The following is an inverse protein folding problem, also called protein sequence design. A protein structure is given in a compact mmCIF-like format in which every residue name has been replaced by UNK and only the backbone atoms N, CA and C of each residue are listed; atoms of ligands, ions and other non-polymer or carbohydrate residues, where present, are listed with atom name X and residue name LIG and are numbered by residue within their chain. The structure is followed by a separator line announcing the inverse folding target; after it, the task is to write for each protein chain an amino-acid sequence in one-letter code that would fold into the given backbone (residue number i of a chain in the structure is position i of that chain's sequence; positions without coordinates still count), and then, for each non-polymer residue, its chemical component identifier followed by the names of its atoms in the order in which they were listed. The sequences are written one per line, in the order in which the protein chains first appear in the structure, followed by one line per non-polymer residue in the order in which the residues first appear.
data_IF_362398083788
#
_entry.id   IF_362398083788
#
_cell.length_a   1.000
_cell.length_b   1.000
_cell.length_c   1.000
_cell.angle_alpha   90.00
_cell.angle_beta   90.00
_cell.angle_gamma   90.00
#
_symmetry.space_group_name_H-M   'P 1'
#
loop_
_entity.id
_entity.type
_entity.pdbx_description
1 polymer ?
#
# COMPACT_ATOMS: atom_id res chain seq x y z
N UNK A 1 11.41 -13.10 17.23
CA UNK A 1 10.81 -11.70 16.11
C UNK A 1 9.12 -11.77 17.51
N UNK A 2 9.26 -9.97 16.78
CA UNK A 2 8.04 -9.57 17.34
C UNK A 2 6.82 -10.05 15.79
N UNK A 3 5.81 -10.59 16.13
CA UNK A 3 5.29 -11.32 15.56
C UNK A 3 3.73 -10.43 16.01
N UNK A 4 2.58 -9.71 15.10
CA UNK A 4 1.47 -9.21 15.95
C UNK A 4 0.39 -9.96 14.96
N UNK A 5 -1.00 -10.58 15.48
CA UNK A 5 -1.89 -11.61 14.99
C UNK A 5 -2.66 -10.50 14.39
N UNK A 6 -3.31 -10.48 12.76
CA UNK A 6 -4.01 -9.66 11.70
C UNK A 6 -5.41 -10.72 11.72
N UNK A 7 -6.28 -10.45 11.89
CA UNK A 7 -6.90 -11.12 11.88
C UNK A 7 -7.49 -10.71 9.96
N UNK A 8 -7.90 -11.96 8.88
CA UNK A 8 -8.42 -11.88 7.91
C UNK A 8 -9.31 -12.99 7.51
N UNK A 9 -10.30 -12.15 6.36
CA UNK A 9 -11.00 -12.67 5.07
C UNK A 9 -11.15 -13.13 4.18
N UNK A 10 -10.97 -14.20 3.79
CA UNK A 10 -11.16 -15.03 2.33
C UNK A 10 -12.69 -14.64 1.69
N UNK A 11 -12.73 -13.67 0.96
CA UNK A 11 -13.90 -13.33 0.16
C UNK A 11 -13.62 -14.00 -0.58
N UNK A 12 -12.79 -14.62 -1.79
CA UNK A 12 -13.30 -15.08 -2.64
C UNK A 12 -13.99 -16.64 -2.52
N UNK A 13 -13.95 -16.98 -1.54
CA UNK A 13 -14.53 -18.25 -0.86
C UNK A 13 -14.84 -19.71 -2.10
N UNK A 14 -14.58 -19.37 -3.55
CA UNK A 14 -14.02 -20.27 -4.69
C UNK A 14 -13.26 -20.56 -5.82
N UNK A 15 -12.28 -18.63 -5.34
CA UNK A 15 -11.34 -18.23 -6.68
C UNK A 15 -10.01 -18.83 -6.70
N UNK A 16 -9.47 -19.73 -5.29
CA UNK A 16 -8.34 -20.12 -5.38
C UNK A 16 -6.98 -19.15 -4.96
N UNK A 17 -7.71 -18.07 -4.43
CA UNK A 17 -6.66 -16.91 -4.52
C UNK A 17 -5.44 -18.07 -3.40
N UNK A 18 -4.05 -17.62 -3.08
CA UNK A 18 -3.78 -17.85 -2.39
C UNK A 18 -3.71 -16.22 -1.00
N UNK A 19 -3.60 -16.73 0.20
CA UNK A 19 -3.52 -15.53 1.16
C UNK A 19 -2.35 -14.96 1.21
N UNK A 20 -2.02 -13.58 1.26
CA UNK A 20 -0.87 -13.13 1.36
C UNK A 20 0.47 -14.02 2.29
N UNK A 21 1.20 -14.09 1.58
CA UNK A 21 2.37 -14.57 2.73
C UNK A 21 3.84 -14.00 2.20
N UNK A 22 4.54 -14.28 3.22
CA UNK A 22 6.16 -13.69 2.86
C UNK A 22 6.95 -14.69 1.63
N UNK A 23 7.54 -13.85 0.42
CA UNK A 23 8.36 -14.92 0.05
C UNK A 23 9.15 -15.52 0.37
N UNK A 24 10.26 -15.10 1.30
CA UNK A 24 11.57 -14.83 1.85
C UNK A 24 11.20 -15.09 3.34
N UNK A 25 12.02 -15.70 4.02
CA UNK A 25 12.27 -15.09 5.43
C UNK A 25 12.66 -13.78 6.04
N UNK A 26 13.74 -13.28 5.02
CA UNK A 26 13.82 -11.81 4.91
C UNK A 26 13.03 -10.81 4.38
N UNK A 27 11.90 -11.34 3.56
CA UNK A 27 10.83 -10.39 2.83
C UNK A 27 10.38 -9.40 3.98
N UNK A 28 9.74 -7.81 3.47
CA UNK A 28 9.45 -7.52 4.09
C UNK A 28 8.02 -6.66 4.07
N UNK A 29 7.28 -6.99 2.73
CA UNK A 29 6.01 -7.10 1.77
C UNK A 29 5.50 -8.62 2.08
N UNK A 30 4.51 -8.63 2.00
CA UNK A 30 3.08 -9.23 1.56
C UNK A 30 2.70 -8.90 0.49
N UNK A 31 2.82 -9.76 -0.31
CA UNK A 31 1.92 -9.59 -1.74
C UNK A 31 0.72 -9.58 -1.98
N UNK A 32 0.10 -8.61 -2.84
CA UNK A 32 -1.29 -8.43 -3.13
C UNK A 32 -1.67 -8.47 -4.45
N UNK A 33 -2.95 -10.14 -4.35
CA UNK A 33 -2.96 -10.15 -5.76
C UNK A 33 -4.45 -9.76 -6.32
N UNK A 34 -4.67 -9.49 -7.77
CA UNK A 34 -5.39 -9.19 -8.27
C UNK A 34 -6.73 -10.35 -8.21
N UNK A 35 -7.59 -10.09 -7.69
CA UNK A 35 -8.85 -10.60 -7.78
C UNK A 35 -9.65 -10.84 -8.99
N UNK A 36 -9.76 -11.30 -10.13
CA UNK A 36 -10.31 -11.04 -11.16
C UNK A 36 -10.75 -12.23 -11.51
N UNK A 37 -11.85 -12.17 -12.21
CA UNK A 37 -12.42 -13.68 -13.65
C UNK A 37 -11.40 -13.71 -14.77
N UNK A 38 -10.92 -12.42 -15.37
CA UNK A 38 -10.81 -12.18 -16.40
C UNK A 38 -9.63 -11.46 -16.19
N UNK A 39 -8.41 -11.31 -17.53
CA UNK A 39 -7.93 -10.49 -17.48
C UNK A 39 -8.39 -9.11 -17.96
N UNK A 40 -7.91 -7.99 -17.75
CA UNK A 40 -8.15 -6.57 -17.60
C UNK A 40 -6.85 -6.08 -18.46
N UNK A 41 -7.16 -4.84 -19.38
CA UNK A 41 -6.77 -4.18 -20.51
C UNK A 41 -6.72 -2.64 -19.49
N UNK A 42 -5.41 -2.33 -19.21
CA UNK A 42 -4.99 -1.18 -18.83
C UNK A 42 -3.80 -0.43 -19.31
N UNK A 43 -5.31 0.70 -19.88
CA UNK A 43 -4.67 1.75 -21.38
C UNK A 43 -3.68 2.67 -20.64
N UNK A 44 -2.53 3.39 -21.07
CA UNK A 44 -1.63 4.30 -20.55
C UNK A 44 -2.43 5.36 -20.69
N UNK A 45 -1.70 5.98 -19.18
CA UNK A 45 -2.31 7.53 -18.00
C UNK A 45 -3.80 7.05 -18.00
N UNK A 46 -4.17 5.56 -17.28
CA UNK A 46 -5.50 5.20 -16.83
C UNK A 46 -5.36 4.76 -15.71
N UNK A 47 -6.23 4.95 -14.66
CA UNK A 47 -6.37 3.92 -13.33
C UNK A 47 -7.61 3.30 -13.08
N UNK A 48 -7.32 2.48 -12.46
CA UNK A 48 -8.10 0.91 -12.19
C UNK A 48 -8.28 0.72 -10.91
N UNK A 49 -9.74 0.42 -10.13
CA UNK A 49 -9.36 -0.27 -8.97
C UNK A 49 -9.63 -1.73 -9.13
N UNK A 50 -8.38 -2.20 -8.74
CA UNK A 50 -8.32 -3.41 -8.34
C UNK A 50 -8.82 -4.43 -7.26
N UNK A 51 -9.84 -5.42 -6.91
CA UNK A 51 -10.07 -5.67 -5.75
C UNK A 51 -9.09 -7.00 -5.52
N UNK A 52 -8.96 -6.87 -4.40
CA UNK A 52 -7.75 -8.34 -4.08
C UNK A 52 -8.42 -9.79 -3.08
N UNK A 53 -9.53 -9.55 -3.28
CA UNK A 53 -10.64 -10.92 -2.53
C UNK A 53 -9.99 -10.75 -0.92
N UNK A 54 -9.41 -10.18 -0.38
CA UNK A 54 -9.39 -10.25 1.08
C UNK A 54 -9.83 -8.94 1.84
N UNK A 55 -10.02 -9.22 3.42
CA UNK A 55 -10.21 -8.03 3.59
C UNK A 55 -9.57 -8.28 5.52
N UNK A 56 -9.10 -7.78 5.93
CA UNK A 56 -8.45 -7.44 7.04
C UNK A 56 -9.08 -6.91 8.21
N UNK A 57 -8.56 -7.21 9.44
CA UNK A 57 -9.00 -6.61 10.63
C UNK A 57 -7.77 -6.20 11.73
N UNK A 58 -7.02 -5.13 11.30
CA UNK A 58 -5.47 -5.19 12.40
C UNK A 58 -6.10 -4.64 13.89
N UNK A 59 -7.01 -4.29 14.25
CA UNK A 59 -7.38 -4.05 15.67
C UNK A 59 -6.17 -3.51 16.70
N UNK A 60 -5.41 -3.70 16.09
CA UNK A 60 -4.42 -2.82 17.29
C UNK A 60 -4.91 -0.95 16.61
N UNK A 61 -4.87 -0.13 17.63
CA UNK A 61 -4.46 1.12 16.84
C UNK A 61 -3.37 1.80 17.05
N UNK A 62 -2.41 0.95 16.95
CA UNK A 62 -0.98 1.32 17.06
C UNK A 62 -0.35 0.74 15.90
N UNK A 63 -0.59 0.47 15.25
CA UNK A 63 -0.44 -0.26 14.06
C UNK A 63 -1.07 -0.09 12.65
N UNK A 64 -0.36 0.33 11.53
CA UNK A 64 -1.70 0.59 10.25
C UNK A 64 -0.72 -0.12 9.33
N UNK A 65 -1.60 -0.74 8.33
CA UNK A 65 -1.00 -1.24 6.53
C UNK A 65 -0.71 -0.14 6.07
N UNK A 66 0.47 -0.66 5.57
CA UNK A 66 1.08 0.49 4.38
C UNK A 66 0.99 -0.30 3.03
N UNK A 67 -0.07 0.07 2.41
CA UNK A 67 -0.21 -0.41 0.91
C UNK A 67 0.80 0.23 -0.14
N UNK A 68 1.85 -0.82 -0.68
CA UNK A 68 3.10 -0.01 -1.27
C UNK A 68 3.33 -0.56 -3.31
N UNK A 69 3.50 -0.01 -3.89
CA UNK A 69 3.78 -0.64 -5.62
C UNK A 69 5.01 -1.53 -5.71
N UNK A 70 4.76 -2.57 -6.30
CA UNK A 70 6.28 -3.63 -6.35
C UNK A 70 7.26 -2.94 -7.38
N UNK A 71 8.50 -2.68 -6.55
CA UNK A 71 9.80 -2.41 -7.37
C UNK A 71 9.81 -2.45 -8.73
N UNK A 72 9.37 -4.15 -9.25
CA UNK A 72 9.43 -5.03 -10.43
C UNK A 72 8.60 -4.18 -11.33
N UNK A 73 7.36 -3.78 -11.38
CA UNK A 73 5.72 -3.03 -11.59
C UNK A 73 6.26 -1.58 -11.83
N UNK A 74 6.84 -0.69 -11.22
CA UNK A 74 6.81 0.37 -10.77
C UNK A 74 8.38 0.91 -12.07
N UNK A 75 9.04 -0.21 -11.58
CA UNK A 75 10.74 0.58 -12.61
C UNK A 75 10.45 -0.56 -13.78
N UNK A 76 10.45 -1.41 -14.21
CA UNK A 76 10.31 -2.02 -15.51
C UNK A 76 9.12 -1.59 -16.43
N UNK A 77 7.45 -1.67 -15.46
CA UNK A 77 6.49 -1.57 -16.62
C UNK A 77 5.62 -0.49 -16.07
N UNK A 78 6.32 0.93 -15.44
CA UNK A 78 5.86 1.85 -15.15
C UNK A 78 3.64 1.69 -14.86
N UNK A 79 4.09 0.60 -13.85
CA UNK A 79 2.73 0.31 -13.06
C UNK A 79 3.11 0.63 -11.80
N UNK A 80 2.18 1.59 -10.91
CA UNK A 80 2.32 1.89 -9.52
C UNK A 80 1.07 2.34 -9.02
N UNK A 81 0.82 2.55 -7.88
CA UNK A 81 -0.45 3.01 -6.99
C UNK A 81 -0.79 4.37 -7.65
N UNK A 82 -2.38 4.56 -7.97
CA UNK A 82 -2.80 5.94 -8.14
C UNK A 82 -2.58 6.76 -6.89
N UNK A 83 -2.89 6.36 -6.21
CA UNK A 83 -2.81 6.88 -4.86
C UNK A 83 -2.04 7.44 -4.23
N UNK A 84 -0.69 7.07 -4.63
CA UNK A 84 0.99 7.07 -4.52
C UNK A 84 1.43 5.51 -3.26
N UNK A 85 0.37 5.94 -2.47
CA UNK A 85 0.52 5.06 -1.01
C UNK A 85 -1.01 4.54 -0.95
N UNK A 86 -1.53 3.56 -0.35
CA UNK A 86 -2.30 3.03 0.46
C UNK A 86 -2.41 3.31 1.90
N UNK A 87 -3.17 3.33 2.72
CA UNK A 87 -3.21 3.73 4.27
C UNK A 87 -4.35 2.72 4.89
N UNK A 88 -4.01 1.91 5.52
CA UNK A 88 -5.12 0.91 5.96
C UNK A 88 -5.49 1.04 7.65
N UNK A 89 -6.21 1.94 7.79
CA UNK A 89 -6.91 2.35 9.27
C UNK A 89 -6.77 0.63 9.87
N UNK A 90 -6.61 0.76 11.27
CA UNK A 90 -6.75 -0.53 12.00
C UNK A 90 -7.64 -0.89 12.65
N UNK A 91 -9.19 -0.47 12.50
CA UNK A 91 -10.76 -0.31 12.24
C UNK A 91 -11.31 -0.68 10.87
N UNK A 92 -10.68 -0.67 9.83
CA UNK A 92 -10.84 -1.26 8.00
C UNK A 92 -11.24 -2.29 8.34
N UNK A 93 -12.27 -2.81 7.99
CA UNK A 93 -12.76 -4.00 7.73
C UNK A 93 -13.29 -4.38 5.95
N UNK A 94 -13.75 -3.36 5.30
CA UNK A 94 -13.58 -3.81 3.84
C UNK A 94 -12.13 -4.71 3.22
N UNK A 95 -13.18 -4.59 1.95
CA UNK A 95 -12.03 -5.63 0.73
C UNK A 95 -10.74 -4.70 0.96
N UNK A 96 -9.60 -5.42 0.82
CA UNK A 96 -8.39 -4.73 0.41
C UNK A 96 -8.59 -3.95 -1.71
N UNK A 97 -8.89 -3.15 -1.84
CA UNK A 97 -9.12 -2.67 -2.75
C UNK A 97 -7.57 -2.05 -3.98
N UNK A 98 -6.99 -1.88 -4.45
CA UNK A 98 -5.74 -1.65 -5.01
C UNK A 98 -5.96 -0.54 -6.50
N UNK A 99 -5.98 0.64 -6.23
CA UNK A 99 -5.60 1.71 -7.54
C UNK A 99 -4.46 1.62 -8.25
N UNK A 100 -4.48 1.44 -9.05
CA UNK A 100 -3.39 0.72 -9.97
C UNK A 100 -3.22 1.78 -11.14
N UNK A 101 -2.07 2.66 -11.53
CA UNK A 101 -2.22 3.53 -12.47
C UNK A 101 -1.47 3.02 -13.16
N UNK A 102 -1.52 3.02 -14.42
CA UNK A 102 -0.68 3.10 -15.57
C UNK A 102 -0.08 4.35 -16.18
N UNK A 103 1.45 4.78 -15.63
CA UNK A 103 2.24 5.54 -15.83
C UNK A 103 2.89 5.35 -17.49
N UNK A 104 2.64 5.04 -17.55
CA UNK A 104 3.61 4.32 -19.13
C UNK A 104 2.80 4.83 -20.35
N UNK A 105 3.94 4.60 -21.45
CA UNK A 105 2.97 4.60 -23.10
C UNK A 105 2.39 3.63 -23.85
N UNK A 106 2.92 2.40 -22.83
CA UNK A 106 1.97 1.38 -23.42
C UNK A 106 1.25 0.62 -22.45
N UNK A 107 0.23 0.00 -23.51
CA UNK A 107 -1.04 -0.81 -22.60
C UNK A 107 -0.05 -1.75 -22.12
N UNK A 108 -1.00 -1.87 -20.56
CA UNK A 108 -0.37 -3.24 -19.44
C UNK A 108 -2.00 -3.78 -19.61
N UNK A 109 -1.69 -5.40 -19.14
CA UNK A 109 -2.72 -6.19 -18.58
C UNK A 109 -2.10 -7.00 -17.77
N UNK A 110 -3.51 -7.26 -16.52
CA UNK A 110 -3.57 -7.39 -15.62
C UNK A 110 -4.96 -8.73 -15.82
N UNK A 111 -3.85 -9.65 -15.32
CA UNK A 111 -4.20 -11.19 -15.87
C UNK A 111 -4.69 -11.61 -14.01
N UNK A 112 -5.87 -12.22 -14.19
CA UNK A 112 -5.91 -12.89 -12.46
C UNK A 112 -5.09 -13.61 -11.49
N UNK A 113 -4.73 -13.66 -10.59
CA UNK A 113 -3.97 -13.82 -9.37
C UNK A 113 -2.31 -13.16 -9.68
N UNK A 114 -2.84 -12.10 -10.76
CA UNK A 114 -1.36 -11.73 -10.88
C UNK A 114 -1.04 -10.65 -9.41
N UNK A 115 0.45 -10.22 -8.93
CA UNK A 115 0.88 -10.10 -7.69
C UNK A 115 1.17 -8.25 -8.40
N UNK A 116 0.21 -7.25 -8.00
CA UNK A 116 0.05 -6.25 -8.28
C UNK A 116 0.65 -4.82 -7.41
N UNK A 117 0.52 -5.30 -6.41
CA UNK A 117 1.12 -4.29 -4.83
C UNK A 117 1.50 -5.19 -3.74
N UNK A 118 2.10 -4.44 -2.60
CA UNK A 118 2.25 -5.55 -1.77
C UNK A 118 2.28 -4.65 -0.04
N UNK A 119 1.24 -4.99 0.88
CA UNK A 119 1.36 -4.54 1.73
C UNK A 119 2.49 -4.91 2.84
N UNK A 120 2.78 -4.00 4.00
CA UNK A 120 3.41 -4.23 5.23
C UNK A 120 2.43 -3.80 6.35
N UNK A 121 3.21 -3.81 7.49
CA UNK A 121 2.54 -3.04 8.93
C UNK A 121 3.87 -2.83 9.73
N UNK A 122 3.24 -1.41 9.80
CA UNK A 122 4.12 -0.26 10.63
C UNK A 122 3.50 0.20 12.27
N UNK A 123 4.23 0.12 13.09
CA UNK A 123 3.49 1.11 14.00
C UNK A 123 3.56 2.43 14.48
N UNK A 124 2.27 3.24 14.84
CA UNK A 124 2.16 4.87 14.22
C UNK A 124 2.48 5.44 15.75
N UNK A 125 2.84 6.17 15.40
CA UNK A 125 2.61 7.08 16.80
C UNK A 125 1.29 8.28 16.32
N UNK A 126 0.70 8.61 17.46
CA UNK A 126 -0.59 9.43 17.54
C UNK A 126 -0.38 10.52 18.32
N UNK A 127 -0.09 11.89 17.61
CA UNK A 127 0.39 12.71 18.55
C UNK A 127 -0.89 13.39 19.30
N UNK A 128 -0.75 13.80 20.29
CA UNK A 128 -1.74 14.81 21.04
C UNK A 128 -1.22 16.06 20.62
N UNK A 129 -1.95 17.15 19.91
CA UNK A 129 -1.98 18.75 19.54
C UNK A 129 -1.84 19.48 20.60
N UNK A 130 -1.39 20.06 20.88
CA UNK A 130 -0.98 21.85 22.00
C UNK A 130 -1.21 22.98 21.26
N UNK A 131 -2.31 23.83 21.51
CA UNK A 131 -2.39 25.17 20.49
C UNK A 131 -1.70 26.02 21.72
N UNK A 132 -0.15 26.48 20.53
CA UNK A 132 0.56 27.42 21.32
C UNK A 132 1.06 28.40 20.46
N UNK A 133 1.23 29.47 20.87
CA UNK A 133 1.08 31.30 20.15
C UNK A 133 2.64 30.98 19.57
N UNK A 134 4.00 30.29 19.67
CA UNK A 134 4.76 30.46 19.54
C UNK A 134 5.61 29.33 19.57
N UNK A 135 6.72 29.06 18.77
CA UNK A 135 7.60 28.01 18.81
C UNK A 135 9.00 28.39 19.53
N UNK A 136 9.59 27.57 20.24
CA UNK A 136 10.59 27.71 20.83
C UNK A 136 11.53 27.97 19.39
N UNK A 137 12.76 28.86 19.54
CA UNK A 137 13.66 29.01 18.31
C UNK A 137 14.63 27.92 18.53
N UNK A 138 14.52 27.22 16.95
CA UNK A 138 15.81 26.31 16.58
C UNK A 138 16.82 26.98 15.63
N UNK A 139 17.84 26.41 15.42
CA UNK A 139 18.81 26.66 14.81
C UNK A 139 18.12 26.55 13.11
N UNK A 140 16.90 26.13 12.58
CA UNK A 140 16.50 25.85 11.72
C UNK A 140 15.80 26.64 11.34
N UNK A 141 14.51 26.89 12.55
CA UNK A 141 13.24 27.81 13.04
C UNK A 141 12.48 27.53 11.67
N UNK A 142 12.08 28.20 10.79
CA UNK A 142 11.04 28.38 9.59
C UNK A 142 11.58 27.92 8.17
N UNK A 143 13.00 27.77 8.39
CA UNK A 143 14.10 27.23 6.98
C UNK A 143 13.35 26.11 6.19
N UNK A 144 12.45 25.97 5.10
CA UNK A 144 11.66 25.01 4.57
C UNK A 144 12.56 24.75 3.30
N UNK A 145 11.73 24.26 2.01
CA UNK A 145 13.03 24.16 1.15
C UNK A 145 13.81 24.82 0.46
N UNK A 146 14.84 23.65 0.37
CA UNK A 146 16.32 24.22 0.57
C UNK A 146 17.01 24.67 0.89
N UNK A 147 16.56 23.64 2.38
CA UNK A 147 17.58 25.19 3.87
C UNK A 147 18.70 24.66 3.92
N UNK A 148 18.80 23.25 3.80
CA UNK A 148 20.52 22.17 3.31
C UNK A 148 21.08 23.01 2.31
N UNK A 149 20.86 23.48 1.32
CA UNK A 149 21.35 23.16 -0.20
C UNK A 149 21.24 21.99 -0.96
N UNK A 150 22.05 22.13 -1.67
CA UNK A 150 22.42 20.89 -2.94
C UNK A 150 23.75 20.34 -2.57
N UNK A 151 24.68 21.08 -1.95
CA UNK A 151 25.82 21.00 -1.72
C UNK A 151 26.27 20.90 -0.44
#
# INVERSE_FOLDING_TARGET
MNSIEIQIIDLTAQKNISLPKYATLGSSGLDLRACLEKKIKLKPQKTILIPTGIAIYIKNPNITGIILPRSGLGHKKGIVLGNLVGIIDSDYQGELMISIWNRSKKVFYINPNDRVAQIIFIPIIKPIFSLVKSFDKTIRSDGGFGHSGIT
#
